data_IF_388804633719
#
_entry.id   IF_388804633719
#
_cell.length_a   1.000
_cell.length_b   1.000
_cell.length_c   1.000
_cell.angle_alpha   90.00
_cell.angle_beta   90.00
_cell.angle_gamma   90.00
#
_symmetry.space_group_name_H-M   'P 1'
#
loop_
_entity.id
_entity.type
_entity.pdbx_description
1 polymer ?
#
# COMPACT_ATOMS: atom_id res chain seq x y z
N UNK A 1 4.74 2.34 26.29
CA UNK A 1 3.40 2.76 26.48
C UNK A 1 2.56 1.71 25.67
N UNK A 2 0.91 1.35 26.77
CA UNK A 2 0.59 -0.15 26.41
C UNK A 2 -0.78 0.51 25.36
N UNK A 3 -0.75 -0.07 23.98
CA UNK A 3 -1.84 0.06 22.92
C UNK A 3 -2.96 -0.90 23.18
N UNK A 4 -3.45 -0.81 24.68
CA UNK A 4 -4.42 -1.92 24.86
C UNK A 4 -5.96 -2.05 24.08
N UNK A 5 -6.70 -0.89 24.63
CA UNK A 5 -8.08 -0.86 24.71
C UNK A 5 -8.15 -0.23 22.89
N UNK A 6 -7.11 0.89 22.51
CA UNK A 6 -7.73 1.35 21.32
C UNK A 6 -6.58 0.22 20.07
N UNK A 7 -6.20 -0.49 20.33
CA UNK A 7 -5.11 -1.08 19.86
C UNK A 7 -5.47 -1.24 18.35
N UNK A 8 -6.71 -1.45 17.99
CA UNK A 8 -6.95 -1.81 16.46
C UNK A 8 -7.63 -0.63 15.76
N UNK A 9 -7.73 0.10 16.60
CA UNK A 9 -8.36 1.77 16.35
C UNK A 9 -6.79 2.80 15.70
N UNK A 10 -5.80 2.40 16.89
CA UNK A 10 -4.33 2.80 16.70
C UNK A 10 -3.61 2.13 15.49
N UNK A 11 -3.96 0.78 15.47
CA UNK A 11 -2.96 0.31 14.11
C UNK A 11 -3.39 1.12 13.10
N UNK A 12 -5.12 1.02 12.95
CA UNK A 12 -5.76 1.93 11.33
C UNK A 12 -5.47 3.19 11.34
N UNK A 13 -5.16 3.96 12.31
CA UNK A 13 -4.46 5.57 12.44
C UNK A 13 -2.64 5.14 11.30
N UNK A 14 -2.03 4.29 12.24
CA UNK A 14 -0.92 3.91 12.14
C UNK A 14 -0.47 3.76 10.21
N UNK A 15 -1.36 2.59 10.23
CA UNK A 15 -1.53 1.95 8.75
C UNK A 15 -2.04 2.96 8.07
N UNK A 16 -3.05 3.86 8.08
CA UNK A 16 -2.93 5.29 6.71
C UNK A 16 -2.09 6.72 7.24
N UNK A 17 -1.59 6.84 8.48
CA UNK A 17 -0.48 7.83 8.32
C UNK A 17 0.89 7.10 7.43
N UNK A 18 1.08 5.54 7.81
CA UNK A 18 2.04 5.55 6.77
C UNK A 18 2.23 5.40 5.01
N UNK A 19 0.20 4.81 4.62
CA UNK A 19 0.06 5.20 3.48
C UNK A 19 0.28 6.43 2.71
N UNK A 20 -0.20 7.90 3.68
CA UNK A 20 -0.47 9.09 3.56
C UNK A 20 1.44 9.69 3.02
N UNK A 21 2.06 9.17 3.65
CA UNK A 21 3.67 8.98 3.87
C UNK A 21 4.39 8.05 2.15
N UNK A 22 3.41 7.60 2.03
CA UNK A 22 4.25 6.90 0.03
C UNK A 22 4.01 8.12 -0.91
N UNK A 23 5.30 7.81 -1.20
CA UNK A 23 5.59 9.24 -2.47
C UNK A 23 4.35 8.93 -3.82
N UNK A 24 4.54 9.77 -4.36
CA UNK A 24 3.79 9.62 -5.70
C UNK A 24 4.75 8.51 -6.76
N UNK A 25 3.93 7.54 -6.97
CA UNK A 25 5.46 6.42 -8.08
C UNK A 25 5.80 5.28 -7.36
N UNK A 26 5.03 5.71 -6.11
CA UNK A 26 6.11 4.35 -5.28
C UNK A 26 4.86 3.56 -4.53
N UNK A 27 5.10 2.39 -4.24
CA UNK A 27 4.06 1.81 -3.69
C UNK A 27 4.90 0.45 -2.32
N UNK A 28 3.73 0.30 -1.87
CA UNK A 28 4.23 -0.51 -0.30
C UNK A 28 3.21 -1.91 -0.43
N UNK A 29 3.34 -3.02 -0.26
CA UNK A 29 2.68 -4.27 0.01
C UNK A 29 1.96 -4.34 1.02
N UNK A 30 0.76 -4.94 1.25
CA UNK A 30 -0.16 -4.75 2.48
C UNK A 30 1.78 -5.62 3.54
N UNK A 31 2.00 -6.51 3.03
CA UNK A 31 2.81 -7.17 4.14
C UNK A 31 4.36 -6.11 4.50
N UNK A 32 4.44 -5.16 3.36
CA UNK A 32 5.63 -4.16 3.83
C UNK A 32 5.02 -3.29 4.86
N UNK A 33 3.72 -2.85 4.95
CA UNK A 33 3.11 -1.83 5.53
C UNK A 33 2.84 -2.45 6.70
N UNK A 34 2.28 -3.58 6.95
CA UNK A 34 2.46 -4.10 8.45
C UNK A 34 4.06 -4.08 8.98
N UNK A 35 5.21 -4.89 8.27
CA UNK A 35 6.62 -4.62 8.39
C UNK A 35 7.10 -3.60 9.01
N UNK A 36 6.64 -2.44 8.47
CA UNK A 36 7.21 -1.06 8.65
C UNK A 36 6.34 -0.49 10.23
N UNK A 37 5.22 -1.63 10.56
CA UNK A 37 4.48 -1.06 11.97
C UNK A 37 5.05 -2.18 12.39
N UNK A 38 5.78 -2.86 12.33
CA UNK A 38 6.98 -3.82 13.47
C UNK A 38 5.29 -4.91 13.57
N UNK A 39 4.63 -5.35 12.86
CA UNK A 39 3.50 -6.09 12.77
C UNK A 39 3.31 -7.03 11.67
N UNK A 40 3.16 -8.53 11.11
CA UNK A 40 2.87 -9.46 10.64
C UNK A 40 1.21 -9.33 10.17
N UNK A 41 0.61 -8.27 10.41
CA UNK A 41 -0.87 -8.71 10.36
C UNK A 41 -0.79 -7.72 8.71
N UNK A 42 -0.66 -8.34 7.43
CA UNK A 42 -0.89 -8.20 6.52
C UNK A 42 -2.16 -7.99 6.39
N UNK A 43 -3.12 -8.71 6.80
CA UNK A 43 -4.65 -9.00 6.82
C UNK A 43 -5.05 -7.65 7.22
N UNK A 44 -4.91 -7.89 8.41
CA UNK A 44 -5.43 -6.50 8.99
C UNK A 44 -5.14 -4.67 8.13
N UNK A 45 -3.89 -4.82 7.58
CA UNK A 45 -3.74 -3.68 6.97
C UNK A 45 -4.85 -3.80 5.31
N UNK A 46 -4.77 -5.34 4.84
CA UNK A 46 -5.96 -5.02 4.16
C UNK A 46 -7.45 -4.44 4.60
N UNK A 47 -7.55 -5.22 5.82
CA UNK A 47 -9.02 -4.86 6.22
C UNK A 47 -8.98 -3.49 6.22
N UNK A 48 -7.86 -2.92 6.82
CA UNK A 48 -7.59 -1.15 7.11
C UNK A 48 -8.04 -0.67 5.60
N UNK A 49 -7.64 -1.31 4.92
CA UNK A 49 -7.67 -0.50 3.37
C UNK A 49 -8.66 -0.08 2.71
N UNK A 50 -9.48 -1.27 3.22
CA UNK A 50 -10.82 -1.79 2.32
C UNK A 50 -12.31 -0.68 3.46
N UNK A 51 -12.12 -0.21 4.94
CA UNK A 51 -12.83 0.15 5.37
C UNK A 51 -12.48 1.29 5.62
N UNK A 52 -11.37 1.85 5.22
CA UNK A 52 -10.60 3.42 5.84
C UNK A 52 -10.34 3.77 4.86
N UNK A 53 -9.44 3.10 3.43
CA UNK A 53 -9.15 3.82 2.78
C UNK A 53 -9.32 5.05 1.89
N UNK A 54 -10.75 5.41 1.44
CA UNK A 54 -11.30 5.74 0.88
C UNK A 54 -10.81 7.47 1.05
N UNK A 55 -10.17 8.45 0.48
CA UNK A 55 -9.57 9.43 0.73
C UNK A 55 -7.95 9.35 1.24
N UNK A 56 -7.58 8.45 0.96
CA UNK A 56 -6.48 7.76 1.45
C UNK A 56 -5.74 7.40 -0.38
N UNK A 57 -4.27 7.89 -0.57
CA UNK A 57 -4.02 6.78 -1.75
C UNK A 57 -4.07 5.04 -1.61
N UNK A 58 -4.54 4.86 -1.56
CA UNK A 58 -5.36 3.26 -1.66
C UNK A 58 -4.37 2.78 -2.90
N UNK A 59 -4.71 3.24 -4.10
CA UNK A 59 -3.85 2.18 -4.70
C UNK A 59 -2.08 2.63 -4.80
N UNK A 60 -1.81 3.05 -3.57
CA UNK A 60 -0.38 2.74 -3.07
C UNK A 60 -0.28 1.40 -2.65
N UNK A 61 -1.18 0.88 -1.87
CA UNK A 61 -0.45 -0.35 -1.09
C UNK A 61 -1.58 -1.44 -1.82
N UNK A 62 -0.69 -2.67 -2.03
CA UNK A 62 -0.73 -3.67 -3.05
C UNK A 62 -0.75 -5.01 -2.46
N UNK A 63 -1.04 -5.94 -3.02
CA UNK A 63 -1.40 -7.56 -2.56
C UNK A 63 0.02 -7.74 -3.40
N UNK A 64 -0.06 -9.04 -2.95
CA UNK A 64 1.66 -9.65 -2.56
C UNK A 64 1.82 -9.51 -4.18
N UNK A 65 3.09 -9.62 -4.78
CA UNK A 65 3.66 -9.56 -6.17
C UNK A 65 3.75 -8.54 -6.93
N UNK A 66 2.99 -7.08 -6.34
CA UNK A 66 2.75 -5.95 -6.97
C UNK A 66 1.39 -6.16 -7.39
N UNK A 67 -0.07 -6.81 -7.55
CA UNK A 67 -1.16 -6.98 -8.01
C UNK A 67 -1.98 -6.19 -7.16
N UNK A 68 -2.68 -5.31 -7.62
CA UNK A 68 -3.72 -3.92 -7.71
C UNK A 68 -4.42 -4.58 -7.01
N UNK A 69 -5.72 -3.74 -6.10
CA UNK A 69 -6.33 -3.92 -4.87
C UNK A 69 -7.40 -4.89 -5.75
N UNK A 70 -8.27 -6.08 -5.26
CA UNK A 70 -9.06 -6.34 -6.25
C UNK A 70 -10.08 -5.70 -6.40
N UNK A 71 -10.89 -5.63 -7.44
CA UNK A 71 -11.64 -5.10 -7.71
C UNK A 71 -12.02 -3.60 -8.23
N UNK A 72 -10.62 -2.87 -7.72
CA UNK A 72 -10.16 -1.62 -8.28
C UNK A 72 -9.12 -1.54 -9.26
N UNK A 73 -8.92 -2.71 -9.91
CA UNK A 73 -7.78 -2.53 -10.95
C UNK A 73 -7.87 -1.69 -11.88
N UNK A 74 -9.01 -1.03 -13.01
CA UNK A 74 -9.20 0.03 -13.68
C UNK A 74 -8.71 1.37 -12.84
N UNK A 75 -9.46 1.49 -12.10
CA UNK A 75 -9.24 2.79 -11.62
C UNK A 75 -8.25 2.91 -10.83
N UNK A 76 -7.29 1.87 -10.14
CA UNK A 76 -5.83 1.73 -9.91
C UNK A 76 -4.64 2.67 -10.63
N UNK A 77 -5.48 1.23 -11.97
CA UNK A 77 -4.90 1.78 -13.45
C UNK A 77 -4.26 3.50 -13.12
N UNK A 78 -5.17 3.78 -13.75
CA UNK A 78 -5.36 5.66 -13.94
C UNK A 78 -4.34 6.26 -13.11
N UNK A 79 -4.57 6.07 -11.67
CA UNK A 79 -3.41 6.48 -10.47
C UNK A 79 -2.16 6.32 -11.24
N UNK A 80 -2.06 5.23 -11.24
CA UNK A 80 -0.63 4.92 -11.55
C UNK A 80 0.04 5.42 -12.77
N UNK A 81 -0.81 5.49 -13.90
CA UNK A 81 -0.44 6.37 -14.77
C UNK A 81 -0.21 7.70 -15.00
N UNK A 82 -1.36 8.26 -14.02
CA UNK A 82 -0.89 9.82 -13.73
C UNK A 82 0.39 10.10 -12.67
N UNK A 83 0.07 8.91 -11.69
CA UNK A 83 1.94 8.96 -11.09
C UNK A 83 3.05 8.34 -11.53
N UNK A 84 3.56 7.73 -13.16
CA UNK A 84 4.30 7.38 -13.54
C UNK A 84 4.60 6.27 -12.92
N UNK A 85 4.09 5.77 -12.01
CA UNK A 85 4.18 4.52 -11.52
C UNK A 85 4.89 3.30 -12.38
N UNK A 86 5.79 2.75 -11.83
CA UNK A 86 6.91 1.31 -13.17
C UNK A 86 5.45 0.04 -12.70
N UNK A 87 4.96 -0.28 -14.11
CA UNK A 87 4.22 -1.23 -14.52
C UNK A 87 4.43 -2.23 -15.77
N UNK A 88 4.05 -3.21 -15.19
CA UNK A 88 4.27 -4.31 -15.91
C UNK A 88 2.96 -4.96 -16.42
N UNK A 89 3.52 -5.34 -17.75
CA UNK A 89 2.47 -6.06 -18.59
C UNK A 89 2.39 -7.68 -18.29
N UNK A 90 0.84 -8.10 -17.84
CA UNK A 90 0.92 -9.69 -17.81
C UNK A 90 -0.32 -10.50 -18.66
N UNK A 91 0.07 -11.35 -18.98
CA UNK A 91 -0.80 -11.95 -19.83
C UNK A 91 -2.01 -12.96 -19.00
N UNK A 92 -2.49 -12.75 -17.46
CA UNK A 92 -3.35 -13.42 -17.11
C UNK A 92 -3.78 -11.90 -15.67
N UNK A 93 -5.14 -12.30 -15.34
CA UNK A 93 -5.64 -11.38 -14.25
C UNK A 93 -5.86 -10.34 -15.17
N UNK A 94 -5.67 -8.76 -14.14
CA UNK A 94 -6.22 -7.82 -14.99
C UNK A 94 -5.04 -7.41 -16.04
N UNK A 95 -4.44 -7.69 -16.29
CA UNK A 95 -3.32 -7.34 -17.66
C UNK A 95 -2.17 -6.64 -17.64
N UNK A 96 -2.27 -6.11 -16.12
CA UNK A 96 -0.58 -5.68 -15.54
C UNK A 96 -0.63 -5.75 -13.83
N UNK A 97 0.81 -5.77 -13.40
CA UNK A 97 0.88 -5.49 -12.52
C UNK A 97 1.82 -4.25 -12.27
N UNK A 98 2.30 -3.81 -10.93
CA UNK A 98 2.77 -2.51 -10.74
C UNK A 98 4.50 -3.69 -10.61
N UNK A 99 5.62 -2.66 -11.44
CA UNK A 99 6.79 -3.31 -11.30
C UNK A 99 7.21 -3.14 -10.09
N UNK A 100 7.36 -3.81 -8.62
CA UNK A 100 7.72 -3.58 -7.41
C UNK A 100 8.41 -3.90 -6.73
N UNK A 101 9.60 -4.41 -7.87
CA UNK A 101 11.22 -4.40 -7.24
C UNK A 101 11.52 -2.92 -7.42
N UNK A 102 11.01 -2.32 -8.47
CA UNK A 102 11.30 -1.22 -8.74
C UNK A 102 10.72 0.30 -8.23
N UNK A 103 9.30 0.24 -8.24
CA UNK A 103 8.21 0.90 -7.45
C UNK A 103 8.31 0.91 -6.13
N UNK A 104 8.64 0.54 -5.04
CA UNK A 104 8.83 -0.65 -4.04
C UNK A 104 9.20 0.83 -3.40
N UNK A 105 8.32 1.76 -2.26
CA UNK A 105 8.96 2.75 -1.34
C UNK A 105 9.94 2.23 -0.55
N UNK A 106 11.06 2.67 -0.17
CA UNK A 106 12.41 2.30 0.43
C UNK A 106 12.79 3.91 1.49
N UNK A 107 12.02 4.13 2.84
CA UNK A 107 12.35 5.43 2.99
C UNK A 107 13.74 5.47 3.48
N UNK A 108 14.29 6.45 3.51
CA UNK A 108 15.75 6.53 3.95
C UNK A 108 15.71 7.55 4.49
N UNK A 109 16.53 8.16 5.62
CA UNK A 109 16.44 8.54 6.84
C UNK A 109 17.25 10.03 6.28
N UNK A 110 16.57 11.25 6.64
CA UNK A 110 17.54 12.23 6.01
C UNK A 110 18.62 12.39 6.27
N UNK A 111 19.46 12.76 5.32
CA UNK A 111 20.56 12.50 6.48
C UNK A 111 20.67 13.96 7.38
N UNK A 112 21.16 14.17 8.85
CA UNK A 112 21.00 14.76 10.00
C UNK A 112 22.10 15.58 9.96
#
# INVERSE_FOLDING_TARGET
MARSAGAGHEFALDVLDLVDSIPPGHVLSYGDVAAMLGSRASRAVGTVMRQSGAGHPWWRVLRSGGHPPTGHEARAHEHYVAESTPLVRTATGCGYRVDYAVARWIPTEPPT
#
